data_IF_962103463655
#
_entry.id   IF_962103463655
#
_cell.length_a   1.000
_cell.length_b   1.000
_cell.length_c   1.000
_cell.angle_alpha   90.00
_cell.angle_beta   90.00
_cell.angle_gamma   90.00
#
_symmetry.space_group_name_H-M   'P 1'
#
loop_
_entity.id
_entity.type
_entity.pdbx_description
1 polymer ?
#
# COMPACT_ATOMS: atom_id res chain seq x y z
N UNK A 1 -0.32 1.91 -16.19
CA UNK A 1 -1.03 1.66 -14.46
C UNK A 1 -0.53 0.70 -13.87
N UNK A 2 -0.21 -0.82 -14.48
CA UNK A 2 -0.42 -1.95 -13.81
C UNK A 2 1.30 -1.82 -13.52
N UNK A 3 2.11 -1.52 -14.29
CA UNK A 3 3.54 -1.27 -13.80
C UNK A 3 3.56 -0.28 -12.23
N UNK A 4 2.77 1.42 -12.47
CA UNK A 4 2.87 1.74 -11.01
C UNK A 4 2.47 0.14 -9.61
N UNK A 5 1.57 -0.29 -9.83
CA UNK A 5 0.98 -0.58 -9.12
C UNK A 5 1.57 -1.68 -8.83
N UNK A 6 2.21 -2.47 -9.05
CA UNK A 6 3.68 -4.03 -9.35
C UNK A 6 4.50 -2.79 -8.39
N UNK A 7 5.07 -1.74 -8.59
CA UNK A 7 6.00 -0.75 -8.20
C UNK A 7 5.49 -0.74 -6.63
N UNK A 8 4.19 -0.13 -6.28
CA UNK A 8 3.77 0.03 -4.69
C UNK A 8 3.73 -1.25 -4.14
N UNK A 9 3.61 -2.54 -4.27
CA UNK A 9 3.82 -4.16 -3.81
C UNK A 9 5.10 -3.92 -3.94
N UNK A 10 5.97 -4.00 -4.39
CA UNK A 10 7.60 -4.01 -4.68
C UNK A 10 7.67 -3.22 -2.84
N UNK A 11 7.61 -2.48 -3.11
CA UNK A 11 8.10 -1.23 -2.18
C UNK A 11 7.57 -1.90 -1.01
N UNK A 12 6.08 -2.02 -0.87
CA UNK A 12 5.62 -2.81 0.73
C UNK A 12 6.54 -4.53 1.00
N UNK A 13 6.88 -4.91 0.12
CA UNK A 13 7.54 -5.86 0.75
C UNK A 13 9.06 -5.91 1.15
N UNK A 14 9.70 -4.76 0.31
CA UNK A 14 10.99 -4.25 0.32
C UNK A 14 10.99 -3.76 1.89
N UNK A 15 9.45 -2.47 2.12
CA UNK A 15 9.73 -2.25 3.44
C UNK A 15 9.65 -3.20 4.68
N UNK A 16 8.48 -4.50 4.37
CA UNK A 16 8.55 -5.39 5.28
C UNK A 16 9.60 -6.00 5.80
N UNK A 17 10.29 -6.30 4.61
CA UNK A 17 11.96 -6.39 4.74
C UNK A 17 12.89 -5.71 5.52
N UNK A 18 12.99 -4.23 5.50
CA UNK A 18 13.54 -3.07 6.04
C UNK A 18 13.24 -3.60 7.45
N UNK A 19 11.88 -3.08 7.73
CA UNK A 19 11.14 -3.13 9.21
C UNK A 19 11.34 -4.46 9.97
N UNK A 20 11.95 -5.58 9.06
CA UNK A 20 11.45 -6.73 10.01
C UNK A 20 12.40 -7.81 9.19
N UNK A 21 13.54 -7.11 9.50
CA UNK A 21 14.58 -8.18 9.04
C UNK A 21 14.74 -9.90 9.48
N UNK A 22 15.02 -10.70 8.77
CA UNK A 22 15.11 -12.06 8.99
C UNK A 22 13.41 -12.89 9.14
N UNK A 23 12.45 -11.84 9.06
CA UNK A 23 11.11 -12.44 8.86
C UNK A 23 11.03 -12.79 7.33
N UNK A 24 9.86 -13.87 7.35
CA UNK A 24 9.62 -14.48 5.75
C UNK A 24 8.66 -13.53 5.70
N UNK A 25 8.72 -12.91 4.21
CA UNK A 25 7.61 -12.12 4.41
C UNK A 25 6.34 -12.85 3.62
N UNK A 26 4.97 -12.01 4.07
CA UNK A 26 4.02 -13.42 3.74
C UNK A 26 3.46 -13.33 1.84
N UNK A 27 3.07 -13.81 1.74
CA UNK A 27 2.89 -14.02 0.15
C UNK A 27 1.52 -13.45 0.08
N UNK A 28 0.73 -12.99 0.75
CA UNK A 28 -0.40 -12.56 0.38
C UNK A 28 -0.22 -11.15 0.80
N UNK A 29 -0.26 -10.02 -0.33
CA UNK A 29 -0.02 -8.89 -0.24
C UNK A 29 -1.20 -8.10 1.18
N UNK A 30 -1.89 -8.69 1.49
CA UNK A 30 -3.22 -7.86 2.14
C UNK A 30 -1.94 -8.10 3.66
N UNK A 31 -1.53 -9.06 3.96
CA UNK A 31 -0.99 -9.61 5.19
C UNK A 31 0.66 -8.60 5.16
N UNK A 32 0.97 -8.47 4.33
CA UNK A 32 2.32 -7.35 4.36
C UNK A 32 1.69 -6.01 4.82
N UNK A 33 0.65 -5.60 4.06
CA UNK A 33 -0.08 -4.28 4.26
C UNK A 33 -0.67 -4.50 5.87
N UNK A 34 -1.26 -5.09 6.52
CA UNK A 34 -1.90 -5.41 7.66
C UNK A 34 -0.31 -5.30 8.62
N UNK A 35 0.28 -6.29 8.64
CA UNK A 35 2.10 -6.32 9.06
C UNK A 35 2.58 -5.05 9.49
N UNK A 36 2.45 -3.81 8.51
CA UNK A 36 3.59 -2.65 8.30
C UNK A 36 2.12 -2.01 8.43
N UNK A 37 0.90 -1.42 8.39
CA UNK A 37 0.33 -0.44 8.70
C UNK A 37 -0.77 -0.55 9.52
N UNK A 38 -1.62 -1.35 9.70
CA UNK A 38 -2.80 -1.83 10.41
C UNK A 38 -2.39 -1.02 11.78
N UNK A 39 -3.37 -0.65 13.02
CA UNK A 39 -3.47 -0.21 14.37
C UNK A 39 -1.75 -0.67 14.85
N UNK A 40 -1.58 -1.56 15.07
CA UNK A 40 -0.02 -2.46 15.12
C UNK A 40 0.48 -2.17 14.34
N UNK A 41 0.87 -2.18 13.47
CA UNK A 41 1.73 -2.05 12.12
C UNK A 41 3.08 -1.38 12.61
N UNK A 42 4.24 -2.25 12.21
CA UNK A 42 5.98 -1.80 12.09
C UNK A 42 5.95 -0.56 11.57
N UNK A 43 5.17 0.10 10.68
CA UNK A 43 5.60 1.06 9.99
C UNK A 43 4.83 1.99 10.32
N UNK A 44 5.37 2.94 11.49
CA UNK A 44 4.86 4.24 12.27
C UNK A 44 5.13 5.52 11.20
N UNK A 45 4.11 5.86 10.73
CA UNK A 45 4.35 6.72 9.28
C UNK A 45 3.57 8.05 10.01
N UNK A 46 2.72 8.06 11.31
CA UNK A 46 2.25 9.35 11.43
C UNK A 46 1.92 9.12 12.88
N UNK A 47 1.66 10.56 13.55
CA UNK A 47 1.47 10.13 15.01
C UNK A 47 -0.38 9.66 15.42
N UNK A 48 0.14 8.64 16.02
CA UNK A 48 -1.70 8.10 16.38
C UNK A 48 -1.86 8.55 17.33
N UNK A 49 -1.52 9.26 18.71
CA UNK A 49 -1.70 9.67 19.84
C UNK A 49 -3.09 10.59 19.64
N UNK A 50 -3.51 11.34 18.62
CA UNK A 50 -4.61 11.88 18.41
C UNK A 50 -5.22 11.55 17.31
N UNK A 51 -6.89 11.31 17.42
CA UNK A 51 -8.03 10.72 16.54
C UNK A 51 -7.80 10.83 14.97
N UNK A 52 -7.28 12.30 14.91
CA UNK A 52 -6.99 12.40 12.53
C UNK A 52 -5.81 11.76 12.44
N UNK A 53 -4.91 11.81 13.55
CA UNK A 53 -3.86 10.60 12.99
C UNK A 53 -4.15 9.05 13.15
N UNK A 54 -5.17 8.53 13.86
CA UNK A 54 -5.51 7.47 13.61
C UNK A 54 -6.68 7.24 12.19
N UNK A 55 -7.32 8.15 12.03
CA UNK A 55 -8.45 8.45 10.82
C UNK A 55 -7.36 7.83 9.37
N UNK A 56 -6.37 8.96 9.76
CA UNK A 56 -5.64 9.15 8.82
C UNK A 56 -4.80 7.27 8.41
N UNK A 57 -4.30 7.05 9.25
CA UNK A 57 -3.44 5.63 9.16
C UNK A 57 -4.52 4.56 8.84
N UNK A 58 -5.61 4.85 9.44
CA UNK A 58 -6.95 3.82 8.94
C UNK A 58 -7.54 3.97 7.27
N UNK A 59 -7.11 5.75 6.83
CA UNK A 59 -7.99 5.97 5.59
C UNK A 59 -6.42 4.84 4.72
N UNK A 60 -5.00 5.21 4.83
CA UNK A 60 -4.31 5.10 4.32
C UNK A 60 -4.16 3.60 3.74
N UNK A 61 -4.27 2.92 4.96
CA UNK A 61 -4.44 1.38 5.35
C UNK A 61 -5.35 0.84 3.95
N UNK A 62 -6.42 1.62 4.25
CA UNK A 62 -7.79 1.35 3.52
C UNK A 62 -7.43 1.77 1.66
N UNK A 63 -6.20 2.60 1.28
CA UNK A 63 -6.09 2.57 -0.19
C UNK A 63 -5.55 1.96 -0.25
N UNK A 64 -4.28 1.38 0.27
CA UNK A 64 -3.20 0.02 -0.10
C UNK A 64 -4.11 -0.95 -0.77
N UNK A 65 -4.79 -1.48 0.73
CA UNK A 65 -5.83 -2.65 0.44
C UNK A 65 -7.03 -2.23 -0.92
N UNK A 66 -7.09 -1.11 -1.25
CA UNK A 66 -8.04 -0.67 -2.47
C UNK A 66 -7.16 -0.94 -3.63
N UNK A 67 -6.37 -0.82 -3.41
CA UNK A 67 -5.56 -0.58 -4.75
C UNK A 67 -4.74 -2.21 -5.57
N UNK A 68 -4.52 -2.72 -4.35
CA UNK A 68 -3.83 -3.66 -4.26
C UNK A 68 -5.22 -4.82 -4.84
N UNK A 69 -6.43 -4.62 -4.03
CA UNK A 69 -7.64 -5.73 -4.11
C UNK A 69 -8.83 -5.44 -6.25
N UNK A 70 -8.29 -3.92 -6.35
CA UNK A 70 -8.94 -3.19 -7.53
C UNK A 70 -7.84 -3.51 -8.92
N UNK A 71 -6.68 -3.01 -8.94
CA UNK A 71 -5.78 -3.41 -9.93
C UNK A 71 -4.91 -4.14 -9.77
N UNK A 72 -4.14 -4.94 -8.62
CA UNK A 72 -3.18 -5.74 -9.12
C UNK A 72 -3.73 -6.72 -9.02
N UNK A 73 -4.82 -7.45 -8.07
CA UNK A 73 -5.28 -8.43 -8.93
C UNK A 73 -5.61 -9.07 -9.75
N UNK A 74 -5.05 -10.40 -10.88
CA UNK A 74 -5.21 -10.32 -12.01
C UNK A 74 -6.51 -10.70 -12.37
N UNK A 75 -7.46 -11.85 -11.29
CA UNK A 75 -8.49 -12.60 -11.91
C UNK A 75 -9.59 -11.06 -11.62
N UNK A 76 -9.62 -10.13 -10.70
CA UNK A 76 -9.97 -8.82 -10.33
C UNK A 76 -10.89 -8.40 -12.14
N UNK A 77 -9.65 -8.16 -12.74
CA UNK A 77 -9.32 -7.11 -14.21
C UNK A 77 -9.02 -7.55 -15.33
N UNK A 78 -9.24 -9.29 -15.02
CA UNK A 78 -8.65 -9.76 -16.52
C UNK A 78 -9.18 -9.48 -17.75
N UNK A 79 -10.81 -9.26 -17.74
CA UNK A 79 -11.32 -8.69 -18.45
C UNK A 79 -12.30 -7.33 -18.83
N UNK A 80 -11.33 -6.42 -17.82
CA UNK A 80 -11.72 -5.13 -17.73
C UNK A 80 -10.46 -4.30 -19.04
N UNK A 81 -11.42 -3.37 -19.38
CA UNK A 81 -10.29 -2.11 -19.99
C UNK A 81 -10.41 -0.76 -19.52
N UNK A 82 -9.64 -0.28 -19.05
CA UNK A 82 -9.52 0.99 -18.65
C UNK A 82 -9.26 2.34 -19.76
N UNK A 83 -10.17 2.95 -19.19
CA UNK A 83 -9.58 4.38 -20.08
C UNK A 83 -8.39 5.28 -19.40
N UNK A 84 -8.22 5.78 -20.94
CA UNK A 84 -6.88 6.93 -20.10
C UNK A 84 -7.09 7.63 -19.27
N UNK A 85 -7.86 8.10 -19.10
CA UNK A 85 -8.20 8.65 -17.26
C UNK A 85 -8.03 7.93 -16.05
N UNK A 86 -8.74 6.98 -16.01
CA UNK A 86 -8.80 5.91 -15.50
C UNK A 86 -7.10 5.45 -14.89
N UNK A 87 -6.48 5.17 -16.08
CA UNK A 87 -5.01 4.75 -16.32
C UNK A 87 -3.83 5.47 -15.23
N UNK A 88 -4.35 7.27 -15.57
CA UNK A 88 -3.56 8.06 -15.22
C UNK A 88 -3.78 8.40 -14.05
N UNK A 89 -4.76 7.86 -13.54
CA UNK A 89 -5.44 8.28 -11.98
C UNK A 89 -5.07 7.07 -10.73
N UNK A 90 -4.31 5.82 -11.73
CA UNK A 90 -3.93 5.06 -11.15
C UNK A 90 -2.53 4.99 -10.74
N UNK A 91 -1.95 6.04 -11.57
CA UNK A 91 -0.78 6.18 -11.96
C UNK A 91 -0.61 7.68 -10.55
N UNK A 92 -1.58 8.13 -11.01
CA UNK A 92 -1.31 8.92 -9.87
C UNK A 92 -1.63 8.61 -8.27
N UNK A 93 -2.43 7.80 -7.79
CA UNK A 93 -2.58 7.12 -6.77
C UNK A 93 -1.26 6.26 -6.17
N UNK A 94 -1.04 5.79 -7.05
CA UNK A 94 0.55 4.83 -6.75
C UNK A 94 1.23 5.50 -6.24
N UNK A 95 1.44 6.49 -7.07
CA UNK A 95 2.80 7.71 -6.72
C UNK A 95 2.24 8.26 -5.72
N UNK A 96 1.17 8.48 -4.74
CA UNK A 96 0.86 9.22 -3.15
C UNK A 96 1.17 8.10 -2.22
N UNK A 97 0.72 6.52 -2.93
CA UNK A 97 1.33 5.84 -1.92
C UNK A 97 2.36 5.38 -1.48
N UNK A 98 3.23 5.60 -2.81
CA UNK A 98 4.74 5.43 -2.61
C UNK A 98 5.32 6.47 -1.83
N UNK A 99 4.62 7.90 -2.12
CA UNK A 99 5.10 8.90 -1.23
C UNK A 99 5.07 8.62 0.50
N UNK A 100 4.01 8.12 0.59
CA UNK A 100 3.80 7.58 2.31
C UNK A 100 4.70 6.63 2.67
N UNK A 101 5.24 5.33 1.45
CA UNK A 101 6.32 4.54 1.91
C UNK A 101 7.29 4.89 2.41
N UNK A 102 7.68 6.20 1.54
CA UNK A 102 8.68 7.63 1.70
C UNK A 102 9.09 7.56 2.88
N UNK A 103 7.56 8.12 3.97
CA UNK A 103 7.76 8.85 5.06
C UNK A 103 8.92 8.25 5.97
N UNK A 104 9.51 8.79 7.14
CA UNK A 104 10.55 8.41 8.26
C UNK A 104 9.87 7.40 8.69
N UNK A 105 10.48 6.42 9.26
CA UNK A 105 9.31 5.87 10.87
C UNK A 105 9.84 7.05 12.46
N UNK A 106 8.31 7.02 12.45
CA UNK A 106 8.48 7.86 14.31
C UNK A 106 8.93 7.05 15.44
#
# INVERSE_FOLDING_TARGET
>A
AEKAVKEVESRLREKFSELKPGAAIPPKIGDVIGALISENGTFKFCDTTAASGRNYRRGIQSLFEGIMAAYRNPAAHANLQYEKREAMEQIMLASQLMYVLEKPQL
#
